data_IF_818785156795
#
_entry.id   IF_818785156795
#
_cell.length_a   1.000
_cell.length_b   1.000
_cell.length_c   1.000
_cell.angle_alpha   90.00
_cell.angle_beta   90.00
_cell.angle_gamma   90.00
#
_symmetry.space_group_name_H-M   'P 1'
#
loop_
_entity.id
_entity.type
_entity.pdbx_description
1 polymer ?
#
# COMPACT_ATOMS: atom_id res chain seq x y z
N UNK A 1 75.24 20.59 -11.04
CA UNK A 1 74.87 19.12 -11.45
C UNK A 1 73.78 18.56 -10.67
N UNK A 2 74.44 17.38 -10.31
CA UNK A 2 73.62 16.16 -8.78
C UNK A 2 72.95 16.73 -8.24
N UNK A 3 72.49 17.69 -8.07
CA UNK A 3 71.18 18.58 -7.22
C UNK A 3 70.47 19.19 -7.79
N UNK A 4 70.52 19.09 -9.25
CA UNK A 4 69.45 19.76 -10.28
C UNK A 4 68.72 18.52 -10.57
N UNK A 5 69.54 17.15 -11.20
CA UNK A 5 69.24 15.68 -11.05
C UNK A 5 68.17 15.45 -9.96
N UNK A 6 68.58 15.67 -8.77
CA UNK A 6 67.96 15.05 -7.59
C UNK A 6 66.50 15.93 -7.53
N UNK A 7 66.75 17.30 -8.02
CA UNK A 7 65.28 17.73 -7.92
C UNK A 7 64.29 17.40 -8.99
N UNK A 8 64.89 17.29 -10.39
CA UNK A 8 64.30 16.87 -11.50
C UNK A 8 63.53 15.37 -11.04
N UNK A 9 64.20 14.37 -10.03
CA UNK A 9 63.81 13.29 -9.95
C UNK A 9 62.50 13.55 -8.87
N UNK A 10 62.89 14.48 -8.03
CA UNK A 10 61.59 14.18 -6.91
C UNK A 10 60.06 15.18 -7.60
N UNK A 11 60.53 15.84 -8.56
CA UNK A 11 60.04 16.83 -9.01
C UNK A 11 58.94 15.77 -10.26
N UNK A 12 59.53 14.63 -11.10
CA UNK A 12 58.87 13.73 -11.30
C UNK A 12 58.09 12.77 -11.01
N UNK A 13 58.60 12.14 -9.79
CA UNK A 13 57.95 11.29 -8.71
C UNK A 13 56.68 12.01 -8.58
N UNK A 14 56.63 13.45 -8.00
CA UNK A 14 55.33 13.94 -7.20
C UNK A 14 54.48 14.64 -8.52
N UNK A 15 54.74 14.30 -9.53
CA UNK A 15 53.87 14.38 -10.75
C UNK A 15 53.07 13.04 -11.34
N UNK A 16 53.78 11.55 -10.74
CA UNK A 16 53.28 10.91 -10.81
C UNK A 16 52.29 10.25 -9.99
N UNK A 17 52.61 10.59 -8.22
CA UNK A 17 52.06 10.41 -7.76
C UNK A 17 50.69 11.49 -7.97
N UNK A 18 50.74 12.58 -8.02
CA UNK A 18 49.18 12.95 -8.59
C UNK A 18 48.28 12.67 -9.77
N UNK A 19 49.02 12.28 -10.83
CA UNK A 19 48.34 11.57 -11.88
C UNK A 19 48.12 10.36 -11.74
N UNK A 20 48.42 9.70 -10.30
CA UNK A 20 47.74 8.08 -9.73
C UNK A 20 46.54 8.74 -8.67
N UNK A 21 46.81 9.96 -8.17
CA UNK A 21 45.56 10.47 -6.62
C UNK A 21 44.83 10.89 -8.16
N UNK A 22 44.83 11.30 -9.32
CA UNK A 22 43.60 11.76 -10.15
C UNK A 22 43.23 10.64 -10.91
N UNK A 23 43.73 9.32 -11.24
CA UNK A 23 43.36 8.34 -11.69
C UNK A 23 42.32 7.59 -10.61
N UNK A 24 42.27 7.83 -9.24
CA UNK A 24 41.94 7.06 -8.03
C UNK A 24 40.73 7.56 -8.41
N UNK A 25 40.47 8.58 -8.10
CA UNK A 25 39.76 9.99 -8.38
C UNK A 25 38.09 9.94 -9.06
N UNK A 26 39.13 9.98 -10.48
CA UNK A 26 38.17 9.65 -11.14
C UNK A 26 37.33 8.20 -11.28
N UNK A 27 38.18 7.39 -10.68
CA UNK A 27 37.79 5.75 -10.77
C UNK A 27 36.24 5.53 -9.78
N UNK A 28 36.81 6.56 -8.45
CA UNK A 28 35.80 6.78 -7.06
C UNK A 28 34.66 7.48 -7.78
N UNK A 29 34.94 8.63 -8.70
CA UNK A 29 33.20 9.11 -9.22
C UNK A 29 32.48 8.42 -10.23
N UNK A 30 33.26 7.51 -11.32
CA UNK A 30 32.57 6.72 -12.16
C UNK A 30 31.85 5.29 -10.98
N UNK A 31 32.37 4.85 -10.19
CA UNK A 31 31.67 3.97 -8.86
C UNK A 31 30.54 4.39 -8.70
N UNK A 32 30.53 5.87 -7.69
CA UNK A 32 29.68 6.35 -7.44
C UNK A 32 28.48 6.83 -8.26
N UNK A 33 28.94 7.39 -9.34
CA UNK A 33 27.77 7.68 -10.53
C UNK A 33 27.06 5.88 -11.10
N UNK A 34 27.89 4.90 -11.20
CA UNK A 34 27.05 3.64 -11.92
C UNK A 34 25.92 3.20 -10.45
N UNK A 35 26.58 3.50 -8.76
CA UNK A 35 25.75 2.85 -8.27
C UNK A 35 24.64 3.93 -7.71
N UNK A 36 24.53 4.92 -8.35
CA UNK A 36 23.20 5.99 -8.35
C UNK A 36 22.61 5.75 -9.19
N UNK A 37 22.70 5.62 -10.48
CA UNK A 37 21.82 4.82 -11.40
C UNK A 37 21.59 3.09 -11.25
N UNK A 38 22.18 2.72 -10.59
CA UNK A 38 21.53 1.47 -10.23
C UNK A 38 20.62 1.16 -9.27
N UNK A 39 20.33 2.41 -8.73
CA UNK A 39 19.76 2.14 -7.36
C UNK A 39 18.52 2.67 -7.93
N UNK A 40 18.89 4.21 -8.88
CA UNK A 40 17.88 4.87 -10.12
C UNK A 40 17.23 3.61 -10.45
N UNK A 41 17.52 3.17 -11.38
CA UNK A 41 17.04 1.97 -11.95
C UNK A 41 15.88 1.18 -10.97
N UNK A 42 16.06 0.40 -10.02
CA UNK A 42 15.84 -0.21 -9.38
C UNK A 42 14.07 0.45 -8.72
N UNK A 43 14.43 1.54 -8.32
CA UNK A 43 13.35 2.61 -7.56
C UNK A 43 12.56 2.65 -8.99
N UNK A 44 12.70 2.70 -10.69
CA UNK A 44 12.02 2.79 -11.37
C UNK A 44 11.20 1.69 -11.52
N UNK A 45 12.03 0.63 -11.78
CA UNK A 45 11.48 -1.15 -11.63
C UNK A 45 10.59 -1.28 -10.84
N UNK A 46 10.93 -1.01 -9.37
CA UNK A 46 9.84 -1.20 -8.26
C UNK A 46 8.44 -0.09 -8.58
N UNK A 47 8.51 0.63 -8.62
CA UNK A 47 7.92 1.72 -9.28
C UNK A 47 6.70 1.17 -10.48
N UNK A 48 7.28 0.56 -11.31
CA UNK A 48 6.57 0.16 -12.67
C UNK A 48 6.11 -0.83 -12.37
N UNK A 49 5.92 -1.88 -11.20
CA UNK A 49 5.75 -3.29 -10.90
C UNK A 49 4.63 -3.11 -10.05
N UNK A 50 4.69 -1.99 -8.85
CA UNK A 50 3.76 -1.32 -8.13
C UNK A 50 2.42 -1.10 -8.85
N UNK A 51 2.83 0.02 -10.17
CA UNK A 51 1.66 0.21 -11.34
C UNK A 51 1.10 -0.70 -11.91
N UNK A 52 1.74 -1.51 -12.26
CA UNK A 52 1.24 -2.97 -13.11
C UNK A 52 0.24 -3.81 -12.08
N UNK A 53 0.68 -3.84 -10.51
CA UNK A 53 -0.01 -4.03 -9.87
C UNK A 53 -1.27 -3.85 -9.39
N UNK A 54 -1.74 -2.64 -9.58
CA UNK A 54 -2.76 -1.59 -9.30
C UNK A 54 -3.36 -1.52 -10.71
N UNK A 55 -2.87 -1.83 -11.80
CA UNK A 55 -3.77 -1.83 -12.89
C UNK A 55 -4.01 -3.03 -13.22
N UNK A 56 -3.85 -4.50 -12.29
CA UNK A 56 -4.49 -5.48 -12.61
C UNK A 56 -5.60 -5.35 -11.57
N UNK A 57 -5.32 -5.16 -10.27
CA UNK A 57 -6.09 -4.82 -8.88
C UNK A 57 -7.44 -3.93 -9.91
N UNK A 58 -6.96 -3.11 -10.85
CA UNK A 58 -7.91 -2.52 -11.01
C UNK A 58 -9.33 -2.83 -12.21
N UNK A 59 -8.46 -3.11 -13.32
CA UNK A 59 -9.16 -4.86 -14.01
C UNK A 59 -9.93 -6.01 -13.35
N UNK A 60 -9.23 -6.32 -12.66
CA UNK A 60 -9.73 -7.34 -11.66
C UNK A 60 -11.10 -6.69 -10.97
N UNK A 61 -10.73 -5.35 -10.27
CA UNK A 61 -12.68 -5.24 -10.14
C UNK A 61 -13.57 -4.46 -10.70
N UNK A 62 -12.82 -4.56 -12.29
CA UNK A 62 -13.66 -4.14 -13.30
C UNK A 62 -14.57 -5.15 -14.29
N UNK A 63 -13.37 -6.27 -13.89
CA UNK A 63 -13.71 -7.53 -14.45
C UNK A 63 -15.04 -8.33 -13.27
N UNK A 64 -14.72 -8.33 -11.98
CA UNK A 64 -15.89 -8.60 -11.19
C UNK A 64 -17.09 -8.16 -10.88
N UNK A 65 -17.26 -6.56 -11.50
CA UNK A 65 -18.17 -5.86 -11.80
C UNK A 65 -19.15 -6.28 -12.77
N UNK A 66 -18.16 -6.23 -13.78
CA UNK A 66 -18.64 -6.71 -15.30
C UNK A 66 -20.01 -8.67 -15.16
N UNK A 67 -18.60 -9.01 -14.47
CA UNK A 67 -19.53 -10.47 -14.37
C UNK A 67 -20.22 -10.23 -13.69
N UNK A 68 -20.90 -9.90 -11.95
CA UNK A 68 -21.74 -9.40 -11.49
C UNK A 68 -23.03 -8.92 -12.95
N UNK A 69 -23.06 -8.03 -13.45
CA UNK A 69 -24.18 -7.56 -14.57
C UNK A 69 -23.91 -8.95 -15.90
N UNK A 70 -23.68 -9.64 -15.67
CA UNK A 70 -24.06 -10.64 -16.89
C UNK A 70 -25.19 -11.90 -15.59
N UNK A 71 -24.66 -12.10 -14.48
CA UNK A 71 -25.24 -13.25 -13.60
C UNK A 71 -26.94 -12.01 -13.17
N UNK A 72 -27.75 -11.59 -14.19
CA UNK A 72 -28.81 -11.37 -13.72
C UNK A 72 -29.82 -12.22 -14.20
N UNK A 73 -29.89 -13.52 -13.18
CA UNK A 73 -30.92 -14.36 -13.17
C UNK A 73 -32.03 -14.09 -12.58
N UNK A 74 -33.15 -13.67 -12.64
CA UNK A 74 -34.37 -13.31 -12.26
C UNK A 74 -34.29 -12.95 -10.66
N UNK A 75 -34.92 -11.42 -10.06
CA UNK A 75 -35.38 -11.34 -9.08
C UNK A 75 -35.74 -12.04 -7.84
N UNK A 76 -35.07 -12.84 -7.24
CA UNK A 76 -35.23 -13.41 -5.85
C UNK A 76 -34.43 -13.58 -4.98
N UNK A 77 -34.17 -12.57 -3.88
CA UNK A 77 -33.22 -12.29 -2.65
C UNK A 77 -32.35 -11.37 -2.84
N UNK A 78 -33.08 -9.69 -2.46
CA UNK A 78 -32.16 -9.50 -2.05
C UNK A 78 -30.91 -9.18 -1.46
N UNK A 79 -29.86 -8.99 -2.32
CA UNK A 79 -28.05 -8.30 -1.94
C UNK A 79 -28.00 -6.87 -2.61
N UNK A 80 -28.41 -6.14 -1.66
CA UNK A 80 -28.29 -4.36 -1.77
C UNK A 80 -26.88 -4.50 -1.97
N UNK A 81 -26.16 -3.82 -3.14
CA UNK A 81 -25.03 -3.00 -3.45
C UNK A 81 -25.40 -1.75 -2.57
N UNK A 82 -25.06 -1.40 -1.28
CA UNK A 82 -24.87 -0.09 -0.85
C UNK A 82 -23.88 0.81 -1.37
N UNK A 83 -24.59 1.82 -2.09
CA UNK A 83 -23.43 2.68 -3.07
C UNK A 83 -22.49 3.62 -1.30
N UNK A 84 -21.12 3.66 -2.24
CA UNK A 84 -19.94 3.97 -1.77
C UNK A 84 -20.39 5.83 -1.95
N UNK A 85 -20.69 6.69 -0.41
CA UNK A 85 -21.12 7.68 -0.46
C UNK A 85 -19.88 8.22 0.32
N UNK A 86 -18.95 9.06 -0.79
CA UNK A 86 -17.99 10.06 0.67
C UNK A 86 -18.29 11.52 0.64
N UNK A 87 -18.43 11.87 1.93
CA UNK A 87 -17.73 13.59 2.10
C UNK A 87 -18.26 13.61 3.16
N UNK A 88 -17.54 13.29 4.90
CA UNK A 88 -17.37 14.33 5.85
C UNK A 88 -16.79 13.01 7.22
N UNK A 89 -16.21 14.10 8.03
CA UNK A 89 -15.25 13.31 8.42
C UNK A 89 -15.60 12.18 9.58
N UNK A 90 -16.76 12.06 10.40
CA UNK A 90 -17.48 11.28 10.63
C UNK A 90 -17.98 10.52 10.10
N UNK A 91 -18.29 10.16 8.77
CA UNK A 91 -18.43 9.06 8.09
C UNK A 91 -17.50 8.26 7.58
N UNK A 92 -16.23 8.65 7.45
CA UNK A 92 -15.09 8.09 7.21
C UNK A 92 -15.13 7.54 8.17
N UNK A 93 -15.06 7.68 9.86
CA UNK A 93 -14.98 7.29 10.87
C UNK A 93 -15.95 5.89 10.94
N UNK A 94 -16.85 6.02 10.38
CA UNK A 94 -18.54 4.90 10.35
C UNK A 94 -17.96 4.13 9.42
N UNK A 95 -17.02 4.33 8.45
CA UNK A 95 -16.74 3.44 7.26
C UNK A 95 -15.76 2.44 7.75
N UNK A 96 -14.91 2.95 8.29
CA UNK A 96 -13.49 2.48 9.10
C UNK A 96 -13.77 1.53 9.99
N UNK A 97 -15.04 1.76 10.64
CA UNK A 97 -15.43 0.92 11.88
C UNK A 97 -16.37 0.11 11.54
N UNK A 98 -17.15 0.03 10.62
CA UNK A 98 -17.96 -1.18 9.79
C UNK A 98 -17.01 -1.82 9.45
N UNK A 99 -16.02 -1.60 7.98
CA UNK A 99 -15.24 -2.63 8.24
C UNK A 99 -14.76 -3.00 8.90
N UNK A 100 -13.91 -2.95 9.81
CA UNK A 100 -13.07 -3.50 11.22
C UNK A 100 -14.10 -4.33 11.26
N UNK A 101 -15.15 -4.30 11.76
CA UNK A 101 -16.41 -5.31 12.38
C UNK A 101 -16.34 -6.46 11.22
N UNK A 102 -16.24 -6.08 9.86
CA UNK A 102 -16.67 -7.09 9.02
C UNK A 102 -15.46 -7.90 9.01
N UNK A 103 -14.10 -7.19 9.34
CA UNK A 103 -12.91 -8.06 9.14
C UNK A 103 -12.53 -8.75 10.27
N UNK A 104 -12.87 -8.41 11.39
CA UNK A 104 -12.84 -9.15 12.85
C UNK A 104 -13.95 -10.75 12.74
N UNK A 105 -15.37 -9.60 12.24
CA UNK A 105 -16.32 -11.46 11.80
C UNK A 105 -15.89 -12.34 11.38
N UNK A 106 -15.05 -12.23 10.43
CA UNK A 106 -14.25 -12.97 8.89
C UNK A 106 -13.49 -13.58 9.94
N UNK A 107 -12.33 -12.81 10.98
CA UNK A 107 -11.54 -13.92 11.88
C UNK A 107 -12.08 -14.41 12.77
N UNK A 108 -13.44 -14.51 12.80
CA UNK A 108 -14.10 -15.63 13.81
C UNK A 108 -13.96 -14.45 15.46
N UNK A 109 -13.67 -13.23 15.38
CA UNK A 109 -13.29 -12.50 16.95
C UNK A 109 -14.58 -11.78 16.84
N UNK A 110 -15.70 -12.62 17.23
CA UNK A 110 -16.75 -12.14 17.15
C UNK A 110 -17.22 -11.06 18.61
N UNK A 111 -16.72 -11.04 19.79
CA UNK A 111 -16.25 -10.29 20.65
C UNK A 111 -16.39 -8.49 19.85
N UNK A 112 -15.37 -8.39 19.52
CA UNK A 112 -14.78 -7.33 18.56
C UNK A 112 -15.18 -7.13 17.70
N UNK A 113 -15.86 -7.88 16.47
CA UNK A 113 -17.19 -7.71 16.17
C UNK A 113 -17.82 -6.77 16.10
N UNK A 114 -18.43 -7.49 17.52
CA UNK A 114 -19.73 -7.21 17.95
C UNK A 114 -19.61 -5.53 18.43
N UNK A 115 -18.35 -5.10 19.03
CA UNK A 115 -18.04 -3.77 19.59
C UNK A 115 -18.01 -3.09 18.44
N UNK A 116 -17.25 -3.07 17.49
CA UNK A 116 -17.12 -2.35 16.14
C UNK A 116 -18.71 -1.96 15.28
N UNK A 117 -19.88 -2.75 15.75
CA UNK A 117 -20.54 -3.13 14.47
C UNK A 117 -22.20 -1.90 15.55
N UNK A 118 -21.53 -1.92 17.30
CA UNK A 118 -22.28 -1.42 18.08
C UNK A 118 -22.22 0.15 17.91
N UNK A 119 -20.77 0.16 17.96
CA UNK A 119 -20.01 1.58 17.69
C UNK A 119 -20.59 2.05 16.25
N UNK A 120 -20.31 1.68 15.38
CA UNK A 120 -21.74 1.62 13.69
C UNK A 120 -22.80 2.03 14.21
N UNK A 121 -23.59 1.38 14.69
CA UNK A 121 -25.07 1.58 15.32
C UNK A 121 -25.39 2.89 15.94
N UNK A 122 -24.22 3.73 16.99
CA UNK A 122 -24.63 4.42 17.89
C UNK A 122 -24.48 5.53 17.05
N UNK A 123 -24.08 5.28 15.79
CA UNK A 123 -23.59 6.79 14.88
C UNK A 123 -24.32 7.23 13.77
N UNK A 124 -25.44 5.91 13.82
CA UNK A 124 -26.09 6.31 12.39
C UNK A 124 -27.64 5.76 12.86
N UNK A 125 -28.71 6.35 11.96
CA UNK A 125 -30.23 6.46 12.22
C UNK A 125 -30.50 5.09 11.39
N UNK A 126 -32.05 4.74 11.67
CA UNK A 126 -32.35 3.62 11.21
C UNK A 126 -32.27 3.41 9.57
N UNK A 127 -32.29 5.08 9.08
CA UNK A 127 -32.16 5.01 7.50
C UNK A 127 -31.32 4.36 6.93
N UNK A 128 -30.18 4.54 7.70
CA UNK A 128 -28.29 4.76 7.12
C UNK A 128 -28.44 3.15 6.98
N UNK A 129 -27.71 3.05 5.14
CA UNK A 129 -27.54 1.74 4.96
C UNK A 129 -26.72 0.41 5.89
N UNK A 130 -26.32 1.12 6.65
CA UNK A 130 -25.21 0.19 7.43
C UNK A 130 -26.07 -0.43 8.63
N UNK A 131 -27.36 0.18 8.98
CA UNK A 131 -28.25 0.20 10.42
C UNK A 131 -28.42 -1.29 10.03
N UNK A 132 -29.01 -1.49 9.25
CA UNK A 132 -29.51 -3.52 9.24
C UNK A 132 -28.39 -4.26 9.12
N UNK A 133 -27.52 -4.19 7.91
CA UNK A 133 -26.55 -4.94 8.31
C UNK A 133 -25.58 -5.42 9.77
N UNK A 134 -25.43 -3.83 10.15
CA UNK A 134 -24.90 -3.82 11.62
C UNK A 134 -25.40 -4.98 12.46
N UNK A 135 -27.02 -4.55 12.48
CA UNK A 135 -27.97 -5.22 13.50
C UNK A 135 -27.83 -6.87 13.34
N UNK A 136 -27.66 -7.21 12.09
CA UNK A 136 -27.78 -8.81 11.56
C UNK A 136 -26.45 -9.14 11.75
N UNK A 137 -25.12 -8.81 12.25
CA UNK A 137 -23.74 -9.00 12.14
C UNK A 137 -23.68 -9.08 14.02
N UNK A 138 -24.43 -8.09 14.19
CA UNK A 138 -24.25 -8.23 16.12
C UNK A 138 -24.84 -9.66 16.35
N UNK A 139 -25.95 -9.91 15.81
CA UNK A 139 -26.81 -11.19 16.41
C UNK A 139 -26.28 -12.48 15.99
N UNK A 140 -25.91 -12.45 14.96
CA UNK A 140 -25.21 -13.73 14.43
C UNK A 140 -23.77 -13.92 15.18
N UNK A 141 -23.17 -12.70 15.47
CA UNK A 141 -22.08 -12.59 16.79
C UNK A 141 -22.17 -13.26 17.85
N UNK A 142 -23.59 -12.93 18.19
CA UNK A 142 -23.98 -13.17 19.66
C UNK A 142 -24.69 -14.36 19.68
N UNK A 143 -24.82 -14.99 18.46
CA UNK A 143 -25.27 -16.35 18.55
C UNK A 143 -24.13 -17.39 18.50
N UNK A 144 -23.30 -17.56 17.69
CA UNK A 144 -21.62 -17.26 17.67
C UNK A 144 -21.34 -17.69 19.07
N UNK A 145 -21.55 -16.76 19.81
CA UNK A 145 -21.00 -17.22 21.51
C UNK A 145 -22.03 -17.43 22.31
N UNK A 146 -22.83 -17.93 22.04
CA UNK A 146 -24.05 -18.28 23.15
C UNK A 146 -24.73 -17.68 23.61
N UNK A 147 -24.38 -16.25 23.27
CA UNK A 147 -25.77 -15.08 24.18
C UNK A 147 -26.92 -15.25 23.10
N UNK A 148 -27.76 -16.20 24.04
CA UNK A 148 -29.19 -16.15 23.55
C UNK A 148 -30.16 -15.04 23.78
#
# INVERSE_FOLDING_TARGET
QKLEEEKQRIEARRKRIEERKRKIEEKKQRIIKEKKRRAEAARKAEEERLAERRARRERLMKAKTEEKVKEVIPFKKVKEVIPFISVDDERMEINQHYRQGREYFQQKKFMKAIIEFEFVRSKINENHPYFIPSSIYIEEAKEALGYE
#
